data_IF_578813155695
#
_entry.id   IF_578813155695
#
_cell.length_a   1.000
_cell.length_b   1.000
_cell.length_c   1.000
_cell.angle_alpha   90.00
_cell.angle_beta   90.00
_cell.angle_gamma   90.00
#
_symmetry.space_group_name_H-M   'P 1'
#
loop_
_entity.id
_entity.type
_entity.pdbx_description
1 polymer ?
#
# COMPACT_ATOMS: atom_id res chain seq x y z
N UNK A 1 6.88 15.18 -12.29
CA UNK A 1 6.81 13.85 -12.40
C UNK A 1 5.85 13.51 -11.11
N UNK A 2 5.13 12.76 -11.53
CA UNK A 2 4.44 11.60 -10.17
C UNK A 2 5.67 10.57 -9.02
N UNK A 3 5.10 11.02 -7.77
CA UNK A 3 6.53 10.09 -7.15
C UNK A 3 5.64 8.79 -6.36
N UNK A 4 6.15 7.85 -6.49
CA UNK A 4 5.23 6.33 -6.41
C UNK A 4 6.35 5.81 -5.17
N UNK A 5 5.65 5.23 -3.97
CA UNK A 5 6.27 4.72 -3.29
C UNK A 5 5.56 2.81 -2.88
N UNK A 6 6.21 1.98 -3.19
CA UNK A 6 5.96 0.94 -2.85
C UNK A 6 6.34 0.66 -1.28
N UNK A 7 5.37 0.20 -0.43
CA UNK A 7 5.64 0.23 0.59
C UNK A 7 4.93 -1.03 1.36
N UNK A 8 6.24 -1.89 1.79
CA UNK A 8 5.61 -3.22 1.67
C UNK A 8 6.45 -4.09 3.20
N UNK A 9 5.79 -4.80 3.98
CA UNK A 9 5.93 -5.97 4.75
C UNK A 9 6.08 -7.39 4.61
N UNK A 10 7.09 -8.20 4.38
CA UNK A 10 6.98 -9.77 3.86
C UNK A 10 7.72 -10.38 5.03
N UNK A 11 7.14 -11.75 5.31
CA UNK A 11 7.45 -12.20 6.35
C UNK A 11 8.02 -13.57 5.63
N UNK A 12 7.99 -14.35 4.51
CA UNK A 12 8.54 -15.08 3.28
C UNK A 12 8.48 -14.95 2.28
N UNK A 13 8.85 -13.33 1.78
CA UNK A 13 9.18 -13.47 0.58
C UNK A 13 8.01 -13.04 -0.68
N UNK A 14 6.62 -13.47 -0.81
CA UNK A 14 5.51 -13.39 -1.39
C UNK A 14 5.22 -11.80 -1.33
N UNK A 15 4.90 -11.36 -0.86
CA UNK A 15 4.82 -9.63 -0.54
C UNK A 15 5.50 -9.19 -1.56
N UNK A 16 7.13 -9.27 -1.05
CA UNK A 16 8.18 -8.59 -1.58
C UNK A 16 8.01 -9.17 -3.13
N UNK A 17 7.83 -10.27 -3.64
CA UNK A 17 7.91 -10.83 -4.89
C UNK A 17 6.73 -9.53 -5.62
N UNK A 18 5.38 -9.94 -5.20
CA UNK A 18 4.78 -8.68 -5.43
C UNK A 18 4.63 -7.29 -5.73
N UNK A 19 5.50 -7.09 -4.24
CA UNK A 19 6.08 -5.62 -4.59
C UNK A 19 6.70 -5.69 -5.65
N UNK A 20 7.66 -5.89 -6.35
CA UNK A 20 8.00 -6.06 -7.92
C UNK A 20 7.96 -5.83 -8.54
N UNK A 21 6.64 -7.01 -8.97
CA UNK A 21 5.82 -6.62 -10.05
C UNK A 21 4.64 -5.42 -9.94
N UNK A 22 4.57 -5.16 -8.75
CA UNK A 22 3.44 -3.54 -8.54
C UNK A 22 4.82 -2.76 -9.24
N UNK A 23 5.94 -2.56 -8.83
CA UNK A 23 6.95 -1.52 -9.24
C UNK A 23 7.34 -1.64 -10.32
N UNK A 24 7.59 -3.02 -10.91
CA UNK A 24 7.55 -2.88 -12.69
C UNK A 24 6.21 -1.87 -13.02
N UNK A 25 5.42 -2.65 -12.93
CA UNK A 25 3.99 -1.76 -13.33
C UNK A 25 4.00 0.04 -13.18
N UNK A 26 4.38 -0.07 -11.82
CA UNK A 26 4.35 1.72 -11.82
C UNK A 26 5.68 2.13 -12.89
N UNK A 27 6.42 1.87 -13.17
CA UNK A 27 7.77 2.25 -13.25
C UNK A 27 7.41 2.53 -15.13
N UNK A 28 6.64 1.71 -15.61
CA UNK A 28 6.03 1.37 -17.18
C UNK A 28 5.19 2.93 -17.66
N UNK A 29 5.29 3.48 -16.56
CA UNK A 29 4.29 4.98 -16.70
C UNK A 29 5.21 5.98 -17.06
N UNK A 30 5.46 6.68 -18.11
CA UNK A 30 5.95 7.57 -18.29
C UNK A 30 5.55 9.22 -17.83
N UNK A 31 7.25 9.39 -16.83
CA UNK A 31 6.75 10.72 -15.92
C UNK A 31 6.72 10.11 -14.78
N UNK A 32 7.05 8.99 -14.44
CA UNK A 32 7.13 8.63 -13.24
C UNK A 32 8.22 8.03 -12.40
N UNK A 33 8.56 8.40 -11.05
CA UNK A 33 9.45 8.02 -10.31
C UNK A 33 8.79 6.89 -8.85
N UNK A 34 9.54 5.90 -9.24
CA UNK A 34 9.21 4.59 -8.37
C UNK A 34 10.10 4.43 -7.42
N UNK A 35 10.20 4.35 -6.40
CA UNK A 35 10.71 3.90 -5.11
C UNK A 35 10.23 2.49 -4.53
N UNK A 36 11.04 1.57 -4.03
CA UNK A 36 10.06 0.09 -2.88
C UNK A 36 11.03 -0.13 -2.00
N UNK A 37 10.32 0.58 -0.97
CA UNK A 37 10.85 0.46 1.06
C UNK A 37 9.62 -0.71 1.10
N UNK A 38 10.64 -1.43 2.60
CA UNK A 38 10.22 -2.41 3.42
C UNK A 38 9.60 -1.43 5.17
N UNK A 39 8.77 -1.91 5.69
CA UNK A 39 8.52 -1.34 7.25
C UNK A 39 9.79 -2.23 7.63
N UNK A 40 10.10 -1.48 9.13
CA UNK A 40 10.76 -2.46 10.14
C UNK A 40 10.32 -3.70 10.24
N UNK A 41 11.35 -4.57 10.60
CA UNK A 41 10.69 -5.48 11.48
C UNK A 41 10.52 -5.70 12.90
N UNK A 42 10.03 -6.39 13.32
CA UNK A 42 9.33 -6.13 15.00
C UNK A 42 9.94 -7.58 15.92
N UNK A 43 9.88 -8.75 15.22
CA UNK A 43 10.70 -9.96 15.65
C UNK A 43 11.95 -9.66 15.69
N UNK A 44 12.30 -10.32 16.86
CA UNK A 44 13.88 -10.04 17.31
C UNK A 44 14.47 -11.14 16.06
N UNK A 45 15.50 -10.71 15.25
CA UNK A 45 16.49 -12.13 14.32
C UNK A 45 16.42 -12.81 14.47
N UNK A 46 16.75 -13.52 15.76
CA UNK A 46 16.35 -14.61 15.98
C UNK A 46 15.77 -15.66 15.90
N UNK A 47 14.33 -15.35 16.77
CA UNK A 47 13.54 -15.42 16.40
C UNK A 47 13.10 -15.63 14.96
N UNK A 48 13.22 -14.65 14.27
CA UNK A 48 12.82 -14.36 13.18
C UNK A 48 13.40 -15.77 12.29
N UNK A 49 14.48 -16.18 12.15
CA UNK A 49 15.29 -16.83 12.01
C UNK A 49 14.81 -18.37 11.97
N UNK A 50 14.58 -18.40 13.67
CA UNK A 50 14.01 -19.76 14.15
C UNK A 50 12.44 -20.23 13.31
N UNK A 51 11.53 -18.78 13.07
CA UNK A 51 10.36 -19.30 12.33
C UNK A 51 10.39 -19.54 10.95
N UNK A 52 11.46 -19.63 10.03
CA UNK A 52 11.74 -19.29 9.07
C UNK A 52 11.54 -18.29 7.76
N UNK A 53 11.61 -17.40 8.69
CA UNK A 53 11.60 -15.94 8.16
C UNK A 53 12.60 -15.58 7.29
N UNK A 54 12.28 -14.79 6.25
CA UNK A 54 13.26 -14.19 5.38
C UNK A 54 13.62 -12.66 5.95
N UNK A 55 14.44 -13.14 6.69
CA UNK A 55 15.34 -12.03 7.46
C UNK A 55 16.50 -10.73 6.20
N UNK A 56 16.57 -11.54 5.32
CA UNK A 56 17.03 -10.83 4.23
C UNK A 56 16.55 -10.04 2.92
N UNK A 57 16.32 -9.16 2.97
CA UNK A 57 15.53 -8.55 2.15
C UNK A 57 16.38 -6.94 1.63
N UNK A 58 16.17 -7.02 0.00
CA UNK A 58 17.12 -5.62 -0.31
C UNK A 58 16.53 -4.55 -0.30
N UNK A 59 14.98 -3.97 -0.44
CA UNK A 59 14.41 -3.22 -0.24
C UNK A 59 15.31 -2.16 1.07
N UNK A 60 15.38 -1.22 1.21
CA UNK A 60 15.65 -0.09 2.39
C UNK A 60 14.47 -0.46 3.08
N UNK A 61 14.68 -0.14 4.76
CA UNK A 61 13.81 0.53 5.58
C UNK A 61 12.93 1.86 5.44
N UNK A 62 11.74 2.01 5.11
CA UNK A 62 11.37 3.15 5.69
C UNK A 62 11.42 4.12 6.41
N UNK A 63 11.46 5.23 6.71
CA UNK A 63 10.79 6.31 7.38
C UNK A 63 9.24 6.64 7.57
N UNK A 64 8.86 6.73 8.82
CA UNK A 64 7.48 7.21 8.32
C UNK A 64 7.13 8.94 8.08
N UNK A 65 8.56 9.88 8.12
CA UNK A 65 8.51 11.03 7.45
C UNK A 65 8.14 11.40 6.22
N UNK A 66 8.81 10.37 5.48
CA UNK A 66 9.01 10.54 3.79
C UNK A 66 7.68 9.92 3.06
N UNK A 67 6.80 9.59 3.46
CA UNK A 67 5.48 9.47 3.51
C UNK A 67 4.33 10.71 2.46
N UNK A 68 4.97 11.42 3.56
CA UNK A 68 4.39 13.16 3.14
C UNK A 68 5.43 13.45 1.85
N UNK A 69 6.21 13.17 0.86
CA UNK A 69 7.00 13.08 0.12
C UNK A 69 6.22 12.13 -1.31
N UNK A 70 6.07 11.48 -1.05
CA UNK A 70 5.03 10.37 -2.49
C UNK A 70 4.06 11.03 -2.95
N UNK A 71 3.78 11.12 -3.83
CA UNK A 71 2.32 11.59 -4.37
C UNK A 71 1.18 9.97 -4.48
N UNK A 72 2.07 9.18 -4.81
CA UNK A 72 0.88 7.26 -4.42
C UNK A 72 2.07 6.75 -3.58
N UNK A 73 1.28 5.80 -2.82
CA UNK A 73 1.81 4.76 -2.00
C UNK A 73 0.83 3.59 -2.29
N UNK A 74 1.73 2.72 -3.15
CA UNK A 74 0.97 1.08 -2.94
C UNK A 74 1.82 0.01 -1.30
N UNK A 75 0.97 0.07 -0.99
CA UNK A 75 0.89 -0.72 0.85
C UNK A 75 0.55 -2.14 0.18
N UNK A 76 1.75 -3.03 0.76
CA UNK A 76 2.04 -4.63 0.48
C UNK A 76 2.01 -5.19 1.97
N UNK A 77 1.03 -6.13 2.17
CA UNK A 77 0.81 -6.86 3.79
C UNK A 77 0.56 -8.35 3.70
N UNK A 78 0.76 -9.23 4.66
CA UNK A 78 0.38 -10.24 4.64
C UNK A 78 -0.60 -10.84 5.54
N UNK A 79 -1.93 -11.63 5.37
CA UNK A 79 -2.71 -11.73 5.89
C UNK A 79 -2.25 -11.44 7.46
N UNK A 80 -3.04 -11.08 8.73
CA UNK A 80 -3.06 -11.74 10.39
C UNK A 80 -4.48 -11.33 10.16
N UNK A 81 -5.25 -12.75 10.64
CA UNK A 81 -6.87 -12.64 11.04
C UNK A 81 -7.41 -11.14 10.19
N UNK A 82 -7.42 -11.37 8.77
CA UNK A 82 -7.89 -10.88 7.87
C UNK A 82 -7.45 -9.45 8.33
N UNK A 83 -6.80 -8.85 8.86
CA UNK A 83 -6.35 -7.79 8.92
C UNK A 83 -4.16 -7.68 8.38
N UNK A 84 -3.89 -6.14 8.60
CA UNK A 84 -2.86 -6.25 7.58
C UNK A 84 -2.09 -6.72 9.50
N UNK A 85 -0.75 -7.43 9.00
CA UNK A 85 0.74 -7.15 9.41
C UNK A 85 1.25 -6.48 11.11
N UNK A 86 1.28 -6.94 11.81
CA UNK A 86 1.38 -6.46 13.12
C UNK A 86 2.77 -4.92 12.51
N UNK A 87 3.56 -5.27 11.60
CA UNK A 87 4.86 -4.17 11.41
C UNK A 87 4.22 -3.39 10.87
N UNK A 88 3.53 -3.71 9.94
CA UNK A 88 2.62 -2.99 8.81
C UNK A 88 1.53 -1.66 9.71
N UNK A 89 0.96 -2.32 10.56
CA UNK A 89 0.21 -1.65 11.51
C UNK A 89 0.98 -0.41 12.43
N UNK A 90 2.37 -1.25 12.97
CA UNK A 90 2.68 -0.63 14.37
C UNK A 90 3.77 0.95 13.38
N UNK A 91 4.07 0.19 12.16
CA UNK A 91 4.72 1.52 11.23
C UNK A 91 3.46 2.47 11.14
N UNK A 92 2.27 2.37 10.64
CA UNK A 92 1.11 3.35 10.25
C UNK A 92 0.62 3.74 12.07
N UNK A 93 0.58 3.37 13.01
CA UNK A 93 0.70 4.12 13.90
C UNK A 93 1.30 4.97 14.69
N UNK A 94 2.44 5.32 14.10
CA UNK A 94 3.47 6.62 14.13
C UNK A 94 3.40 7.60 13.37
N UNK A 95 2.31 7.89 12.62
CA UNK A 95 1.83 8.26 11.06
C UNK A 95 0.97 9.68 12.03
N UNK A 96 1.01 9.54 13.12
CA UNK A 96 0.14 10.97 13.72
C UNK A 96 0.73 12.02 13.34
N UNK A 97 1.93 12.41 13.05
CA UNK A 97 2.50 13.39 12.95
C UNK A 97 1.87 14.28 11.45
N UNK A 98 1.74 13.34 10.58
CA UNK A 98 1.86 13.14 9.10
C UNK A 98 -0.09 13.62 9.19
N UNK A 99 -1.09 12.93 9.72
CA UNK A 99 -2.34 13.01 10.34
C UNK A 99 -3.13 14.57 10.41
N UNK A 100 -2.31 14.69 11.21
CA UNK A 100 -2.26 16.27 12.36
C UNK A 100 -2.19 17.29 11.03
N UNK A 101 -1.35 17.15 10.38
CA UNK A 101 -0.81 18.05 8.63
C UNK A 101 -1.51 18.00 7.95
N UNK A 102 -2.70 16.71 7.43
CA UNK A 102 -3.08 16.58 6.59
C UNK A 102 -2.37 15.70 5.40
N UNK A 103 -0.59 15.45 5.70
CA UNK A 103 0.00 15.39 4.68
C UNK A 103 -0.33 14.35 3.83
N UNK A 104 -0.71 13.13 3.64
CA UNK A 104 -1.85 11.97 2.58
C UNK A 104 -2.91 12.51 2.24
N UNK A 105 -3.33 13.69 2.51
CA UNK A 105 -5.06 14.18 2.02
C UNK A 105 -4.63 14.49 0.57
N UNK A 106 -5.64 13.60 -0.61
CA UNK A 106 -5.24 13.69 -1.62
C UNK A 106 -4.63 12.80 -2.63
N UNK A 107 -3.51 12.08 -1.82
CA UNK A 107 -3.21 11.55 -2.46
C UNK A 107 -3.11 9.85 -2.55
N UNK A 108 -3.07 9.48 -3.31
CA UNK A 108 -3.20 7.72 -3.80
C UNK A 108 -2.91 6.84 -3.12
N UNK A 109 -4.10 6.04 -2.52
CA UNK A 109 -3.45 5.04 -1.39
C UNK A 109 -4.11 3.58 -2.55
N UNK A 110 -3.15 2.60 -2.37
CA UNK A 110 -3.94 0.92 -2.97
C UNK A 110 -2.83 -0.04 -2.35
N UNK A 111 -3.60 -1.45 -1.79
CA UNK A 111 -3.30 -2.00 -1.13
C UNK A 111 -3.36 -3.73 -2.27
N UNK A 112 -2.24 -4.41 -1.97
CA UNK A 112 -2.03 -5.63 -2.25
C UNK A 112 -1.71 -6.59 -1.20
N UNK A 113 -2.07 -8.24 -1.29
CA UNK A 113 -1.87 -8.45 0.04
C UNK A 113 -1.30 -10.04 -0.25
N UNK A 114 -0.67 -11.16 0.72
CA UNK A 114 -0.82 -12.45 0.86
C UNK A 114 -1.43 -13.01 1.97
N UNK A 115 -1.94 -14.67 1.75
CA UNK A 115 -2.68 -14.84 2.47
C UNK A 115 -2.16 -16.28 2.21
N UNK A 116 -2.23 -17.10 3.35
CA UNK A 116 -2.07 -18.74 3.22
C UNK A 116 -2.86 -19.50 2.59
N UNK A 117 -4.42 -19.37 2.29
CA UNK A 117 -5.55 -19.71 2.06
C UNK A 117 -6.42 -18.96 0.72
N UNK A 118 -6.94 -19.49 -0.07
CA UNK A 118 -7.70 -18.91 -1.01
C UNK A 118 -8.82 -18.23 -0.62
N UNK A 119 -9.86 -18.58 0.70
CA UNK A 119 -10.85 -17.52 1.62
C UNK A 119 -9.93 -17.15 2.72
N UNK A 120 -8.58 -16.70 3.07
CA UNK A 120 -8.05 -16.82 4.09
C UNK A 120 -7.93 -15.18 4.55
N UNK A 121 -9.00 -14.56 3.95
CA UNK A 121 -8.89 -13.27 4.16
C UNK A 121 -8.12 -12.26 2.99
N UNK A 122 -7.74 -12.30 1.94
CA UNK A 122 -7.45 -11.64 1.28
C UNK A 122 -8.45 -9.96 0.97
N UNK A 123 -9.66 -10.23 0.64
CA UNK A 123 -10.60 -9.22 0.33
C UNK A 123 -10.38 -7.71 2.17
N UNK A 124 -10.89 -9.30 3.20
CA UNK A 124 -11.33 -8.21 4.51
C UNK A 124 -9.86 -7.65 4.51
N UNK A 125 -8.40 -8.37 4.56
CA UNK A 125 -7.53 -7.91 4.72
C UNK A 125 -6.74 -6.04 3.96
N UNK A 126 -7.63 -6.00 2.63
CA UNK A 126 -7.30 -4.78 1.72
C UNK A 126 -8.88 -3.57 2.14
N UNK A 127 -9.83 -4.57 2.69
CA UNK A 127 -11.00 -3.55 2.91
C UNK A 127 -10.76 -2.67 4.45
N UNK A 128 -10.21 -3.75 5.18
CA UNK A 128 -9.66 -3.06 6.27
C UNK A 128 -8.71 -2.08 6.60
N UNK A 129 -7.79 -2.32 5.83
CA UNK A 129 -6.42 -1.46 5.48
C UNK A 129 -7.53 -0.19 4.84
N UNK A 130 -7.99 -0.12 4.05
CA UNK A 130 -8.50 1.45 3.01
C UNK A 130 -9.13 2.14 4.65
N UNK A 131 -9.78 1.63 5.59
CA UNK A 131 -10.18 2.45 6.61
C UNK A 131 -9.21 3.14 6.96
N UNK A 132 -8.21 2.93 7.41
CA UNK A 132 -6.43 3.72 7.58
C UNK A 132 -6.74 4.68 6.51
N UNK A 133 -6.30 4.46 5.56
CA UNK A 133 -6.02 5.10 4.23
C UNK A 133 -7.48 6.16 3.83
N UNK A 134 -8.62 5.98 4.23
CA UNK A 134 -9.30 6.93 4.45
C UNK A 134 -8.98 7.91 5.17
N UNK A 135 -9.08 7.25 6.61
CA UNK A 135 -8.32 8.13 7.90
C UNK A 135 -7.48 9.30 7.71
N UNK A 136 -6.18 9.04 6.62
CA UNK A 136 -5.53 9.87 6.23
C UNK A 136 -6.17 10.83 5.27
N UNK A 137 -6.96 10.17 4.33
CA UNK A 137 -7.70 10.96 3.02
C UNK A 137 -7.34 10.66 2.14
N UNK A 138 -7.07 9.60 2.06
CA UNK A 138 -5.94 9.30 0.41
C UNK A 138 -7.58 8.85 -0.55
N UNK A 139 -6.97 9.05 -1.46
CA UNK A 139 -7.72 8.12 -2.60
C UNK A 139 -7.28 7.05 -2.43
N UNK A 140 -8.57 6.24 -2.67
CA UNK A 140 -8.39 4.46 -2.79
C UNK A 140 -8.56 4.31 -4.26
N UNK A 141 -7.29 3.66 -5.36
CA UNK A 141 -6.95 2.68 -6.00
C UNK A 141 -7.27 1.42 -5.64
N UNK A 142 -7.59 0.76 -6.34
CA UNK A 142 -8.27 -0.86 -6.45
C UNK A 142 -7.09 -1.65 -7.79
N UNK A 143 -7.86 -2.91 -7.57
CA UNK A 143 -7.56 -3.34 -9.06
C UNK A 143 -8.96 -3.72 -10.28
N UNK A 144 -9.18 -2.82 -11.12
CA UNK A 144 -10.73 -3.00 -11.68
C UNK A 144 -10.44 -4.13 -12.61
N UNK A 145 -11.71 -4.37 -12.99
CA UNK A 145 -12.11 -5.61 -13.95
C UNK A 145 -11.52 -5.50 -15.37
N UNK A 146 -10.86 -4.25 -15.73
CA UNK A 146 -10.15 -4.33 -16.80
C UNK A 146 -8.71 -4.99 -17.12
N UNK A 147 -8.74 -5.68 -15.56
CA UNK A 147 -7.79 -6.68 -15.67
C UNK A 147 -8.46 -7.80 -15.78
N UNK A 148 -8.61 -8.65 -16.99
CA UNK A 148 -9.13 -9.83 -17.40
C UNK A 148 -8.85 -11.13 -16.57
N UNK A 149 -7.67 -11.18 -15.87
CA UNK A 149 -7.06 -11.80 -15.03
C UNK A 149 -8.06 -12.23 -13.90
N UNK A 150 -8.54 -11.39 -13.63
CA UNK A 150 -9.81 -11.40 -12.02
C UNK A 150 -10.80 -12.13 -12.52
N UNK A 151 -11.14 -12.45 -13.44
CA UNK A 151 -12.58 -13.58 -13.94
C UNK A 151 -11.74 -15.01 -14.55
N UNK A 152 -10.14 -15.34 -14.30
CA UNK A 152 -9.80 -16.20 -14.79
C UNK A 152 -10.64 -17.61 -13.64
N UNK A 153 -10.97 -18.55 -13.77
CA UNK A 153 -11.48 -19.52 -13.31
C UNK A 153 -11.20 -21.34 -13.67
N UNK A 154 -9.94 -20.91 -14.26
CA UNK A 154 -9.03 -22.40 -14.51
C UNK A 154 -7.81 -22.71 -13.77
N UNK A 155 -7.52 -21.67 -12.66
CA UNK A 155 -6.25 -22.20 -11.98
C UNK A 155 -6.98 -21.17 -10.09
N UNK A 156 -6.39 -22.00 -9.29
CA UNK A 156 -6.64 -21.15 -8.28
C UNK A 156 -5.76 -19.94 -7.68
N UNK A 157 -5.99 -18.65 -8.22
CA UNK A 157 -5.04 -17.80 -8.18
C UNK A 157 -6.14 -16.26 -7.34
N UNK A 158 -5.22 -15.42 -6.57
CA UNK A 158 -5.81 -14.48 -6.01
C UNK A 158 -6.06 -13.32 -7.03
N UNK A 159 -6.13 -12.13 -6.19
CA UNK A 159 -7.12 -10.63 -6.69
C UNK A 159 -8.39 -10.72 -6.81
N UNK A 160 -8.55 -9.44 -6.38
CA UNK A 160 -9.73 -8.40 -6.01
C UNK A 160 -9.94 -7.70 -6.82
N UNK A 161 -11.04 -6.73 -6.49
CA UNK A 161 -11.13 -5.52 -7.56
C UNK A 161 -10.85 -4.78 -6.02
N UNK A 162 -10.62 -4.85 -5.07
CA UNK A 162 -10.14 -3.88 -3.97
C UNK A 162 -8.25 -4.19 -3.94
N UNK A 163 -8.17 -5.26 -4.85
CA UNK A 163 -6.44 -5.46 -5.08
C UNK A 163 -6.23 -6.32 -4.93
N UNK A 164 -4.80 -6.84 -5.88
CA UNK A 164 -4.08 -7.38 -5.86
C UNK A 164 -3.80 -8.42 -4.81
N UNK A 165 -3.60 -9.90 -4.95
CA UNK A 165 -3.67 -10.87 -4.09
C UNK A 165 -2.84 -12.13 -4.56
N UNK A 166 -2.02 -13.23 -3.39
CA UNK A 166 -1.71 -13.95 -3.59
C UNK A 166 -1.79 -15.05 -2.73
N UNK A 167 -1.71 -16.42 -3.09
CA UNK A 167 -1.64 -17.47 -2.01
C UNK A 167 -0.44 -18.19 -2.09
N UNK A 168 0.32 -18.31 -0.64
CA UNK A 168 1.50 -18.91 -0.37
C UNK A 168 1.34 -20.30 -0.21
N UNK A 169 -0.18 -20.79 0.09
CA UNK A 169 -0.41 -22.07 0.47
C UNK A 169 -0.24 -22.86 1.76
N UNK A 170 -0.72 -23.55 2.53
CA UNK A 170 -0.62 -23.74 4.12
C UNK A 170 0.88 -24.14 4.49
N UNK A 171 1.66 -24.51 4.07
CA UNK A 171 2.78 -24.38 4.20
C UNK A 171 3.86 -23.24 3.75
N UNK A 172 3.62 -22.00 2.89
CA UNK A 172 4.65 -21.48 2.40
C UNK A 172 5.45 -21.62 1.37
N UNK A 173 5.23 -22.90 0.61
CA UNK A 173 5.53 -22.97 -0.64
C UNK A 173 5.40 -22.81 -2.22
N UNK A 174 3.66 -22.44 -2.15
CA UNK A 174 2.99 -21.95 -3.48
C UNK A 174 4.15 -20.53 -3.36
N UNK A 175 4.79 -19.83 -4.38
CA UNK A 175 4.91 -18.83 -5.06
C UNK A 175 3.75 -18.17 -6.01
N UNK A 176 3.55 -16.57 -5.93
CA UNK A 176 3.02 -16.18 -6.61
C UNK A 176 2.92 -16.42 -8.18
N UNK A 177 1.47 -17.18 -8.54
CA UNK A 177 1.49 -17.07 -9.80
C UNK A 177 1.49 -16.01 -11.04
N UNK A 178 1.60 -16.61 -12.40
CA UNK A 178 1.57 -15.60 -13.52
C UNK A 178 0.92 -14.76 -13.38
N UNK A 179 -0.24 -15.12 -13.22
CA UNK A 179 -1.93 -14.29 -12.97
C UNK A 179 -1.65 -12.93 -12.32
N UNK A 180 -1.03 -13.99 -10.76
CA UNK A 180 -0.90 -12.69 -9.81
C UNK A 180 -0.28 -11.71 -9.76
N UNK A 181 0.83 -11.90 -10.29
CA UNK A 181 1.96 -11.25 -10.56
C UNK A 181 1.49 -10.14 -11.79
N UNK A 182 0.71 -10.72 -13.13
CA UNK A 182 0.12 -9.62 -13.75
C UNK A 182 -0.88 -9.07 -13.71
N UNK A 183 -1.61 -8.87 -12.02
CA UNK A 183 -2.23 -8.51 -11.29
C UNK A 183 -1.31 -7.53 -10.64
N UNK A 184 -0.22 -7.48 -9.92
CA UNK A 184 0.03 -6.43 -9.34
C UNK A 184 0.53 -5.59 -10.09
N UNK A 185 1.04 -6.43 -10.98
CA UNK A 185 1.94 -5.71 -12.17
C UNK A 185 0.33 -4.48 -13.05
N UNK A 186 -0.52 -4.65 -13.06
CA UNK A 186 -1.40 -4.21 -13.71
C UNK A 186 -1.95 -3.26 -13.00
N UNK A 187 -1.87 -3.48 -10.99
CA UNK A 187 -2.38 -2.34 -10.18
C UNK A 187 -1.63 -1.31 -9.90
N UNK A 188 0.03 -1.89 -9.84
CA UNK A 188 1.16 -0.56 -10.33
C UNK A 188 1.10 0.20 -11.13
N UNK A 189 0.95 -0.20 -12.95
CA UNK A 189 0.57 0.78 -13.77
C UNK A 189 -0.61 1.68 -13.60
N UNK A 190 -1.79 1.06 -13.34
CA UNK A 190 -2.88 1.76 -12.79
C UNK A 190 -3.13 2.60 -11.99
N UNK A 191 -2.52 2.36 -10.66
CA UNK A 191 -2.27 3.42 -9.74
C UNK A 191 -1.46 4.69 -10.06
N UNK A 192 -0.21 4.74 -11.13
CA UNK A 192 1.02 5.19 -11.26
C UNK A 192 -0.08 6.31 -12.33
N UNK A 193 -0.68 5.56 -13.25
CA UNK A 193 -1.45 6.34 -14.33
C UNK A 193 -2.39 7.12 -14.11
N UNK A 194 -3.13 6.94 -12.64
CA UNK A 194 -4.05 7.87 -12.13
C UNK A 194 -2.90 8.69 -11.03
N UNK A 195 -2.25 8.68 -10.31
CA UNK A 195 -1.30 10.04 -9.47
C UNK A 195 -0.96 10.83 -10.38
N UNK A 196 -0.40 10.35 -11.67
CA UNK A 196 0.41 11.21 -12.38
C UNK A 196 -0.84 12.15 -13.34
N UNK A 197 -2.20 12.03 -13.64
CA UNK A 197 -3.36 12.54 -13.48
C UNK A 197 -3.63 13.56 -12.64
N UNK A 198 -3.46 13.03 -11.64
CA UNK A 198 -3.70 14.30 -10.56
C UNK A 198 -2.82 15.25 -9.96
N UNK A 199 -1.47 14.85 -10.09
CA UNK A 199 -0.25 15.69 -10.38
C UNK A 199 -0.41 16.59 -11.08
N UNK A 200 -0.59 16.46 -12.54
CA UNK A 200 -0.89 17.51 -14.01
C UNK A 200 -1.95 18.48 -13.77
N UNK A 201 -3.47 17.46 -13.43
CA UNK A 201 -4.27 18.47 -12.89
C UNK A 201 -4.11 19.42 -11.76
N UNK A 202 -3.62 18.93 -10.36
CA UNK A 202 -3.13 20.14 -9.65
C UNK A 202 -2.14 21.42 -10.15
N UNK A 203 -1.07 20.90 -11.13
CA UNK A 203 -0.68 22.10 -11.65
C UNK A 203 -1.67 23.06 -12.28
N UNK A 204 -2.65 22.40 -13.08
CA UNK A 204 -3.36 23.74 -13.72
C UNK A 204 -4.69 24.72 -12.37
N UNK A 205 -4.70 24.05 -11.51
CA UNK A 205 -5.48 24.77 -10.47
C UNK A 205 -4.90 25.47 -9.66
N UNK A 206 -4.53 26.96 -9.31
CA UNK A 206 -3.84 27.75 -8.65
C UNK A 206 -4.19 27.19 -6.81
N UNK A 207 -3.24 27.73 -6.49
CA UNK A 207 -2.55 27.59 -4.77
C UNK A 207 -4.24 26.65 -4.45
N UNK A 208 -4.43 26.12 -3.52
CA UNK A 208 -5.52 25.33 -3.00
C UNK A 208 -6.00 26.72 -1.41
N UNK A 209 -6.95 26.74 -1.89
CA UNK A 209 -7.56 28.01 -0.65
C UNK A 209 -6.99 27.43 0.78
N UNK A 210 -6.32 28.45 1.34
CA UNK A 210 -6.00 28.50 2.95
C UNK A 210 -7.15 27.77 3.65
N UNK A 211 -6.72 26.57 4.42
CA UNK A 211 -7.65 26.01 5.39
C UNK A 211 -8.08 26.90 6.45
N UNK A 212 -9.44 26.61 6.66
CA UNK A 212 -9.99 28.04 7.72
C UNK A 212 -9.00 27.19 8.97
N UNK A 213 -8.52 28.52 9.37
CA UNK A 213 -7.56 28.44 9.87
C UNK A 213 -8.99 28.32 11.81
N UNK A 214 -9.08 27.93 12.66
CA UNK A 214 -10.26 28.00 13.76
C UNK A 214 -9.61 29.12 14.60
N UNK A 215 -10.69 30.44 14.08
CA UNK A 215 -10.18 31.10 14.81
C UNK A 215 -10.80 31.44 16.01
N UNK A 216 -10.26 30.45 17.32
CA UNK A 216 -10.55 30.64 18.39
C UNK A 216 -10.32 31.77 18.98
N UNK A 217 -11.67 32.80 19.32
CA UNK A 217 -11.94 33.79 19.57
C UNK A 217 -12.16 33.19 21.16
N UNK A 218 -11.09 33.75 22.11
CA UNK A 218 -11.25 34.14 23.42
C UNK A 218 -12.29 34.75 23.27
N UNK A 219 -13.43 34.64 24.30
CA UNK A 219 -14.14 35.55 25.03
C UNK A 219 -13.86 35.49 26.32
N UNK A 220 -13.22 36.93 26.48
CA UNK A 220 -12.70 36.81 27.88
C UNK A 220 -13.83 36.60 28.71
N UNK A 221 -13.22 36.59 30.10
CA UNK A 221 -14.49 36.51 31.29
C UNK A 221 -15.52 37.86 31.57
N UNK A 222 -16.77 37.89 31.38
CA UNK A 222 -17.36 38.81 31.87
C UNK A 222 -17.40 38.83 33.34
N UNK A 223 -16.87 39.96 33.91
CA UNK A 223 -17.04 40.26 35.30
C UNK A 223 -19.12 40.07 35.93
#
# INVERSE_FOLDING_TARGET
MAKILILYYSSYGHVERMAQAVAEGAASVAGVTVTVKRVPELVPEELARKAGMKTEQTSPVASVEELGHYDAIIFGTPTRFGNMAAQMRNFLDQTGGLWVKGALVGKVGSVFVSTATQHGGQETTITSFHNTLLHHGMVIVGLPYAFAGLTRMDEITGGSPYGASTLAGGDGSRQPSENELAGAHFQGRHVAEIAARLVHGAGERGPAPANMQNSTETTGPRG
#
